data_IF_654966255472
#
_entry.id   IF_654966255472
#
_cell.length_a   1.000
_cell.length_b   1.000
_cell.length_c   1.000
_cell.angle_alpha   90.00
_cell.angle_beta   90.00
_cell.angle_gamma   90.00
#
_symmetry.space_group_name_H-M   'P 1'
#
loop_
_entity.id
_entity.type
_entity.pdbx_description
1 polymer ?
#
# COMPACT_ATOMS: atom_id res chain seq x y z
N UNK A 1 -2.76 -24.46 33.01
CA UNK A 1 -2.59 -23.33 32.14
C UNK A 1 -2.51 -22.68 30.90
N UNK A 2 -3.37 -22.29 29.91
CA UNK A 2 -3.03 -22.07 28.92
C UNK A 2 -2.39 -20.59 28.94
N UNK A 3 -1.42 -20.46 28.93
CA UNK A 3 -1.09 -18.81 28.48
C UNK A 3 -1.05 -18.18 27.30
N UNK A 4 -2.02 -17.86 27.24
CA UNK A 4 -2.59 -17.28 26.24
C UNK A 4 -1.54 -16.32 25.31
N UNK A 5 -1.22 -16.38 24.33
CA UNK A 5 0.01 -15.35 24.08
C UNK A 5 -0.27 -13.57 23.97
N UNK A 6 0.21 -13.06 24.54
CA UNK A 6 0.44 -11.63 24.52
C UNK A 6 0.10 -10.98 23.33
N UNK A 7 -0.89 -10.57 23.24
CA UNK A 7 -1.20 -10.15 21.96
C UNK A 7 0.52 -8.94 21.38
N UNK A 8 1.40 -9.13 20.43
CA UNK A 8 2.40 -8.17 19.93
C UNK A 8 1.99 -6.71 20.45
N UNK A 9 3.00 -6.36 20.87
CA UNK A 9 2.60 -4.81 21.50
C UNK A 9 2.45 -3.86 20.82
N UNK A 10 0.81 -3.61 21.32
CA UNK A 10 0.38 -2.01 21.44
C UNK A 10 -0.67 -1.72 19.95
N UNK A 11 -0.81 -3.28 19.19
CA UNK A 11 -1.61 -2.94 18.14
C UNK A 11 -3.09 -3.20 18.38
N UNK A 12 -3.76 -2.54 19.45
CA UNK A 12 -5.27 -2.83 19.19
C UNK A 12 -5.90 -2.54 18.39
N UNK A 13 -6.78 -3.32 17.29
CA UNK A 13 -7.51 -2.96 16.08
C UNK A 13 -8.90 -1.52 16.79
N UNK A 14 -8.87 -0.60 15.73
CA UNK A 14 -9.95 0.48 16.43
C UNK A 14 -10.86 0.19 15.37
N UNK A 15 -11.85 0.64 15.52
CA UNK A 15 -12.79 1.11 14.05
C UNK A 15 -13.70 2.29 14.79
N UNK A 16 -13.45 3.23 13.40
CA UNK A 16 -14.53 4.61 13.67
C UNK A 16 -14.91 4.39 11.75
N UNK A 17 -15.97 5.05 11.99
CA UNK A 17 -17.08 5.25 10.80
C UNK A 17 -17.02 3.93 10.17
N UNK A 18 -17.69 3.15 10.98
CA UNK A 18 -17.72 1.48 10.15
C UNK A 18 -16.17 1.11 9.39
N UNK A 19 -15.02 1.68 9.80
CA UNK A 19 -14.04 1.26 9.13
C UNK A 19 -12.76 0.72 10.27
N UNK A 20 -12.35 -0.43 9.99
CA UNK A 20 -11.33 -1.38 11.18
C UNK A 20 -10.02 -0.48 10.61
N UNK A 21 -8.62 -0.17 11.42
CA UNK A 21 -7.68 0.38 11.61
C UNK A 21 -6.83 -0.55 12.29
N UNK A 22 -5.50 -0.78 12.08
CA UNK A 22 -4.67 -1.43 12.19
C UNK A 22 -4.20 -1.03 13.74
N UNK A 23 -4.35 0.23 14.02
CA UNK A 23 -3.51 0.95 15.08
C UNK A 23 -4.43 2.15 15.33
N UNK A 24 -4.49 2.89 16.68
CA UNK A 24 -5.19 3.71 17.22
C UNK A 24 -4.50 5.10 16.52
N UNK A 25 -2.85 5.15 15.90
CA UNK A 25 -2.69 6.11 15.98
C UNK A 25 -3.08 6.08 14.14
N UNK A 26 -3.47 5.26 13.21
CA UNK A 26 -3.74 5.55 12.12
C UNK A 26 -5.49 5.79 12.06
N UNK A 27 -6.64 5.10 13.06
CA UNK A 27 -7.14 6.03 13.68
C UNK A 27 -7.52 7.51 13.78
N UNK A 28 -7.04 7.95 14.78
CA UNK A 28 -6.98 9.28 15.22
C UNK A 28 -6.56 10.09 14.22
N UNK A 29 -5.19 9.56 13.00
CA UNK A 29 -4.97 10.40 11.65
C UNK A 29 -6.11 10.36 10.82
N UNK A 30 -6.97 9.13 10.72
CA UNK A 30 -7.77 9.23 9.73
C UNK A 30 -9.20 10.36 10.59
N UNK A 31 -9.20 10.55 11.34
CA UNK A 31 -10.09 11.64 11.88
C UNK A 31 -9.98 12.89 12.04
N UNK A 32 -8.05 13.15 11.88
CA UNK A 32 -7.70 14.84 11.72
C UNK A 32 -8.41 14.97 10.12
N UNK A 33 -7.75 13.85 9.48
CA UNK A 33 -8.25 14.10 7.63
C UNK A 33 -9.10 14.50 7.44
N UNK A 34 -9.80 13.75 7.90
CA UNK A 34 -11.59 14.18 7.65
C UNK A 34 -12.31 15.29 8.50
N UNK A 35 -11.45 15.93 9.14
CA UNK A 35 -12.13 17.22 9.08
C UNK A 35 -11.17 18.58 8.87
N UNK A 36 -9.93 18.33 8.35
CA UNK A 36 -9.18 19.04 6.99
C UNK A 36 -10.25 18.94 6.00
N UNK A 37 -10.36 17.56 6.08
CA UNK A 37 -11.31 17.74 4.36
C UNK A 37 -12.39 18.38 4.39
N UNK A 38 -13.38 18.24 5.58
CA UNK A 38 -14.87 19.14 5.80
C UNK A 38 -14.35 20.50 5.78
N UNK A 39 -13.06 21.36 6.50
CA UNK A 39 -12.46 22.40 6.26
C UNK A 39 -12.41 22.77 4.98
N UNK A 40 -12.44 21.90 3.67
CA UNK A 40 -11.95 22.29 2.59
C UNK A 40 -10.18 22.40 2.73
N UNK A 41 -9.37 21.68 3.43
CA UNK A 41 -8.07 22.10 3.23
C UNK A 41 -7.11 20.99 2.29
N UNK A 42 -7.96 19.86 2.26
CA UNK A 42 -7.51 18.43 1.45
C UNK A 42 -8.67 18.02 0.68
N UNK A 43 -8.67 17.68 -0.33
CA UNK A 43 -9.29 16.94 -1.10
C UNK A 43 -9.51 15.69 -1.72
N UNK A 44 -10.15 14.57 -1.85
CA UNK A 44 -9.89 13.29 -2.42
C UNK A 44 -9.28 12.18 -1.40
N UNK A 45 -9.78 12.52 -0.07
CA UNK A 45 -8.83 11.48 0.54
C UNK A 45 -9.10 9.94 0.37
N UNK A 46 -8.33 9.31 0.22
CA UNK A 46 -8.58 7.84 0.13
C UNK A 46 -7.58 6.54 0.61
N UNK A 47 -8.25 5.77 1.23
CA UNK A 47 -7.68 5.37 2.74
C UNK A 47 -7.18 3.88 1.78
N UNK A 48 -6.28 3.05 2.01
CA UNK A 48 -5.20 1.98 1.76
C UNK A 48 -5.69 2.33 0.07
N UNK A 49 -4.83 3.06 -1.00
CA UNK A 49 -4.96 3.25 -2.15
C UNK A 49 -3.32 2.57 -2.35
N UNK A 50 -3.33 2.07 -3.57
CA UNK A 50 -2.68 1.26 -3.71
C UNK A 50 -1.72 1.98 -5.16
N UNK A 51 -0.52 1.64 -5.11
CA UNK A 51 0.34 2.28 -6.10
C UNK A 51 0.97 1.30 -7.13
N UNK A 52 0.86 1.38 -7.80
CA UNK A 52 1.63 0.18 -8.93
C UNK A 52 3.49 0.65 -8.99
N UNK A 53 4.17 0.26 -8.71
CA UNK A 53 5.93 0.34 -8.88
C UNK A 53 6.32 -0.39 -9.51
N UNK A 54 5.96 -1.78 -9.56
CA UNK A 54 6.77 -2.63 -10.54
C UNK A 54 5.70 -3.68 -11.85
N UNK A 55 5.20 -3.16 -12.83
CA UNK A 55 4.07 -4.41 -13.57
C UNK A 55 4.53 -5.44 -13.20
N UNK A 56 3.45 -6.13 -13.41
CA UNK A 56 4.02 -7.84 -13.62
C UNK A 56 4.46 -8.18 -15.72
N UNK A 57 5.47 -8.84 -14.83
CA UNK A 57 5.66 -9.21 -16.18
C UNK A 57 5.56 -11.06 -16.53
N UNK A 58 5.63 -10.90 -17.88
CA UNK A 58 5.03 -11.81 -18.57
C UNK A 58 6.26 -12.37 -19.24
N UNK A 59 5.71 -13.68 -20.03
CA UNK A 59 6.91 -14.27 -21.14
C UNK A 59 5.46 -14.66 -21.96
N UNK A 60 5.98 -15.00 -23.29
CA UNK A 60 5.26 -15.49 -24.44
C UNK A 60 6.24 -16.95 -24.86
N UNK A 61 5.17 -17.78 -25.42
CA UNK A 61 5.53 -18.84 -25.73
C UNK A 61 4.47 -19.79 -26.94
N UNK A 62 5.32 -20.20 -28.04
CA UNK A 62 4.31 -20.83 -29.04
C UNK A 62 3.49 -22.22 -28.53
N UNK A 63 2.10 -22.19 -29.30
CA UNK A 63 1.13 -22.76 -29.45
C UNK A 63 0.93 -23.53 -30.10
N UNK A 64 0.60 -24.31 -30.60
CA UNK A 64 0.28 -25.32 -31.64
C UNK A 64 -1.60 -26.07 -31.29
N UNK A 65 -2.08 -26.17 -32.53
CA UNK A 65 -3.26 -26.37 -32.47
C UNK A 65 -3.53 -28.61 -32.15
N UNK A 66 -4.31 -29.08 -32.55
CA UNK A 66 -4.73 -30.10 -32.58
C UNK A 66 -4.03 -31.27 -33.70
N UNK A 67 -3.93 -30.41 -34.91
CA UNK A 67 -3.34 -30.66 -35.84
C UNK A 67 -1.94 -30.31 -36.57
N UNK A 68 -1.28 -29.89 -35.63
CA UNK A 68 0.06 -29.22 -35.69
C UNK A 68 -0.48 -27.75 -36.16
N UNK A 69 -1.46 -26.62 -36.28
CA UNK A 69 -1.29 -25.81 -36.97
C UNK A 69 -0.61 -24.69 -36.02
N UNK A 70 0.06 -23.50 -36.40
CA UNK A 70 0.81 -22.86 -35.09
C UNK A 70 -1.14 -21.77 -35.04
N UNK A 71 -0.89 -21.64 -33.79
CA UNK A 71 -1.85 -20.34 -32.91
C UNK A 71 -1.18 -19.24 -32.85
N UNK A 72 -1.86 -18.33 -31.99
CA UNK A 72 -1.60 -17.27 -31.46
C UNK A 72 -0.39 -17.77 -30.33
N UNK A 73 0.42 -17.15 -29.88
CA UNK A 73 1.17 -17.64 -29.09
C UNK A 73 0.73 -16.66 -27.63
N UNK A 74 0.50 -17.84 -26.68
CA UNK A 74 -0.09 -17.76 -25.14
C UNK A 74 1.11 -17.30 -24.46
N UNK A 75 0.31 -16.70 -23.53
CA UNK A 75 1.31 -15.71 -22.17
C UNK A 75 1.14 -16.05 -21.27
N UNK A 76 2.36 -15.95 -20.39
CA UNK A 76 1.68 -16.38 -19.05
C UNK A 76 2.76 -15.47 -18.05
N UNK A 77 1.72 -15.04 -16.71
CA UNK A 77 2.81 -14.23 -16.51
C UNK A 77 4.24 -15.08 -15.04
N UNK A 78 5.17 -14.25 -15.54
CA UNK A 78 6.94 -14.77 -14.66
C UNK A 78 6.81 -14.13 -13.09
N UNK A 79 6.49 -12.70 -13.27
CA UNK A 79 6.11 -12.23 -11.83
C UNK A 79 4.93 -11.23 -11.92
N UNK A 80 4.70 -11.02 -10.66
CA UNK A 80 3.37 -10.56 -10.14
C UNK A 80 3.91 -8.89 -10.01
N UNK A 81 2.86 -7.86 -10.30
CA UNK A 81 3.42 -6.46 -10.25
C UNK A 81 3.78 -6.37 -8.46
N UNK A 82 4.44 -5.91 -8.42
CA UNK A 82 4.42 -5.16 -7.11
C UNK A 82 4.03 -3.73 -6.84
N UNK A 83 3.11 -3.71 -5.70
CA UNK A 83 2.43 -2.63 -5.22
C UNK A 83 2.69 -1.77 -4.33
N UNK A 84 2.87 -0.84 -4.09
CA UNK A 84 2.44 -0.33 -2.39
C UNK A 84 1.59 -0.10 -1.85
N UNK A 85 0.97 0.04 -0.77
CA UNK A 85 -0.70 0.26 -0.11
C UNK A 85 -0.23 1.16 0.69
N UNK A 86 -0.46 2.71 0.39
CA UNK A 86 -0.75 3.44 1.41
C UNK A 86 -1.69 3.38 2.31
N UNK A 87 -1.78 4.52 3.52
CA UNK A 87 -2.64 4.44 4.40
C UNK A 87 -3.53 5.32 3.75
N UNK A 88 -2.99 6.44 4.04
CA UNK A 88 -3.56 7.78 2.76
C UNK A 88 -3.05 8.39 1.69
N UNK A 89 -3.97 8.46 1.02
CA UNK A 89 -3.87 9.52 -0.08
C UNK A 89 -4.44 10.35 -0.47
N UNK A 90 -4.36 11.91 -0.49
CA UNK A 90 -5.17 13.06 -0.46
C UNK A 90 -4.29 13.77 -1.88
N UNK A 91 -5.02 15.24 -2.18
CA UNK A 91 -4.84 16.59 -2.40
C UNK A 91 -4.69 17.48 -2.06
N UNK A 92 -3.74 18.26 -1.63
CA UNK A 92 -3.85 19.40 -0.87
C UNK A 92 -2.89 20.63 -1.93
N UNK A 93 -3.20 21.41 -2.02
CA UNK A 93 -2.79 22.84 -2.77
C UNK A 93 -2.54 21.99 -4.45
N UNK A 94 -3.49 20.89 -4.36
CA UNK A 94 -3.47 20.44 -6.67
C UNK A 94 -2.53 19.31 -6.32
N UNK A 95 -1.44 19.18 -5.31
CA UNK A 95 -0.41 18.30 -4.67
C UNK A 95 -0.54 17.14 -4.25
N UNK A 96 -0.60 15.74 -5.41
CA UNK A 96 -0.50 14.34 -4.04
C UNK A 96 0.24 14.26 -2.69
N UNK A 97 -0.95 14.01 -2.10
CA UNK A 97 0.79 13.58 -0.52
C UNK A 97 -0.14 12.33 -0.20
N UNK A 98 1.12 11.55 0.39
CA UNK A 98 0.99 10.24 0.59
C UNK A 98 1.64 9.83 1.95
N UNK A 99 0.25 9.13 2.93
CA UNK A 99 0.60 9.17 3.99
C UNK A 99 1.46 7.73 4.51
N UNK A 100 1.99 7.84 5.39
CA UNK A 100 2.41 6.09 6.05
C UNK A 100 2.63 5.92 7.68
N UNK A 101 1.52 5.52 7.91
CA UNK A 101 1.67 5.88 9.70
C UNK A 101 2.23 4.55 10.45
N UNK A 102 3.33 5.12 10.80
CA UNK A 102 4.48 4.06 11.22
C UNK A 102 4.47 4.50 12.78
N UNK A 103 3.76 2.85 13.46
CA UNK A 103 4.10 3.02 15.07
C UNK A 103 5.41 2.71 15.38
N UNK A 104 6.29 2.11 16.37
CA UNK A 104 7.25 1.55 16.30
C UNK A 104 8.72 1.31 14.98
N UNK A 105 9.48 2.10 14.48
CA UNK A 105 10.45 1.61 13.86
C UNK A 105 11.46 0.99 13.87
N UNK A 106 11.75 -0.81 13.97
CA UNK A 106 12.85 -1.18 13.88
C UNK A 106 13.94 -1.22 12.89
N UNK A 107 14.84 -0.77 12.50
CA UNK A 107 15.47 -0.36 11.72
C UNK A 107 16.28 -2.18 11.26
N UNK A 108 16.12 -2.70 11.88
CA UNK A 108 16.72 -4.20 11.86
C UNK A 108 15.38 -5.15 11.65
N UNK A 109 14.18 -4.56 11.36
CA UNK A 109 12.81 -5.74 11.01
C UNK A 109 13.16 -5.34 9.33
N UNK A 110 12.59 -6.80 9.05
CA UNK A 110 12.75 -7.17 7.59
C UNK A 110 11.07 -6.40 7.07
N UNK A 111 10.00 -6.02 8.06
CA UNK A 111 9.31 -5.46 7.01
C UNK A 111 9.87 -3.97 6.89
N UNK A 112 10.27 -3.15 7.92
CA UNK A 112 10.57 -1.53 7.84
C UNK A 112 11.60 -1.60 6.22
N UNK A 113 12.44 -2.55 6.30
CA UNK A 113 13.56 -2.83 5.21
C UNK A 113 12.79 -3.01 3.97
N UNK A 114 11.82 -3.23 3.84
CA UNK A 114 10.12 -3.73 2.53
C UNK A 114 9.69 -2.47 2.24
N UNK A 115 9.55 -2.15 3.39
CA UNK A 115 8.51 -0.70 3.47
C UNK A 115 10.20 0.67 2.47
N UNK A 116 11.34 0.44 3.19
CA UNK A 116 12.34 0.97 2.99
C UNK A 116 12.39 1.21 1.02
N UNK A 117 12.45 0.13 0.71
CA UNK A 117 12.54 -0.32 -0.54
C UNK A 117 11.17 0.51 -1.28
N UNK A 118 10.19 -0.06 -1.15
CA UNK A 118 8.63 0.68 -1.64
C UNK A 118 8.73 2.29 -1.52
N UNK A 119 9.53 2.40 -0.66
CA UNK A 119 9.32 4.32 -0.69
C UNK A 119 10.39 4.54 -1.44
N UNK A 120 11.97 4.50 -1.81
CA UNK A 120 12.72 4.56 -2.68
C UNK A 120 12.13 4.81 -4.16
N UNK A 121 11.13 3.11 -4.61
CA UNK A 121 10.57 3.05 -5.40
C UNK A 121 9.00 4.08 -6.03
N UNK A 122 8.36 4.38 -4.83
CA UNK A 122 7.56 5.59 -5.14
C UNK A 122 7.94 7.22 -5.64
N UNK A 123 9.47 7.33 -5.19
CA UNK A 123 10.02 8.32 -5.42
C UNK A 123 10.21 8.22 -6.80
N UNK A 124 10.66 7.05 -7.10
CA UNK A 124 11.28 6.81 -8.30
C UNK A 124 10.53 6.65 -9.37
N UNK A 125 9.59 5.88 -9.34
CA UNK A 125 8.32 5.59 -10.52
C UNK A 125 7.40 7.09 -10.37
N UNK A 126 6.78 7.42 -9.21
CA UNK A 126 5.77 8.20 -8.92
C UNK A 126 6.30 9.70 -8.98
N UNK A 127 7.57 9.82 -8.22
CA UNK A 127 7.87 11.12 -7.72
C UNK A 127 7.20 11.68 -6.21
N UNK A 128 6.83 10.44 -6.01
CA UNK A 128 6.19 11.22 -4.82
C UNK A 128 6.80 10.90 -3.52
N UNK A 129 7.22 11.40 -2.50
CA UNK A 129 7.92 11.25 -1.31
C UNK A 129 6.83 10.68 -0.48
N UNK A 130 7.07 9.32 0.06
CA UNK A 130 5.77 9.31 1.61
C UNK A 130 6.23 9.89 2.70
N UNK A 131 5.41 10.58 3.57
CA UNK A 131 5.10 11.40 4.53
C UNK A 131 5.29 10.43 5.31
N UNK A 132 5.94 10.06 6.21
CA UNK A 132 5.85 8.59 7.50
C UNK A 132 5.43 9.50 9.02
N UNK A 133 4.37 9.35 9.31
CA UNK A 133 3.29 9.90 9.99
C UNK A 133 3.67 9.27 11.39
#
# INVERSE_FOLDING_TARGET
MYRGRRPKLGNKKVTVDGIEFDSKKEAQRYCELKLLQRAGRIEELELQKEFELIPAQYETFPRYGKTGKRLQDGKRCIEKSCVYKADFAYKQDGQLIVEDVKGYRDPASAAYAKFVIKRKLMLWVHGVKISEI
#
